data_IF_914288850793
#
_entry.id   IF_914288850793
#
_cell.length_a   1.000
_cell.length_b   1.000
_cell.length_c   1.000
_cell.angle_alpha   90.00
_cell.angle_beta   90.00
_cell.angle_gamma   90.00
#
_symmetry.space_group_name_H-M   'P 1'
#
loop_
_entity.id
_entity.type
_entity.pdbx_description
1 polymer ?
#
# COMPACT_ATOMS: atom_id res chain seq x y z
N UNK A 1 -30.89 0.07 20.25
CA UNK A 1 -30.14 0.74 19.21
C UNK A 1 -29.96 2.36 18.67
N UNK A 2 -29.05 2.35 18.80
CA UNK A 2 -28.25 3.93 18.74
C UNK A 2 -28.03 4.01 16.95
N UNK A 3 -29.02 5.09 16.34
CA UNK A 3 -29.14 5.53 15.04
C UNK A 3 -27.44 6.15 14.94
N UNK A 4 -26.14 5.82 13.82
CA UNK A 4 -24.86 6.41 13.44
C UNK A 4 -25.85 7.34 12.36
N UNK A 5 -25.09 8.85 13.26
CA UNK A 5 -25.67 10.27 12.00
C UNK A 5 -24.98 9.61 11.16
N UNK A 6 -25.32 10.07 9.40
CA UNK A 6 -24.97 9.67 7.86
C UNK A 6 -24.22 11.05 7.93
N UNK A 7 -23.16 11.22 8.53
CA UNK A 7 -22.17 12.46 7.95
C UNK A 7 -21.23 12.35 6.38
N UNK A 8 -22.08 11.68 5.37
CA UNK A 8 -21.86 10.92 3.93
C UNK A 8 -22.29 11.65 2.91
N UNK A 9 -23.14 12.83 3.13
CA UNK A 9 -24.09 13.22 2.09
C UNK A 9 -23.20 14.57 1.19
N UNK A 10 -21.82 15.07 1.04
CA UNK A 10 -21.23 16.13 0.54
C UNK A 10 -19.75 15.60 -0.35
N UNK A 11 -19.69 13.82 -0.17
CA UNK A 11 -18.00 14.09 -1.27
C UNK A 11 -18.80 13.63 -2.70
N UNK A 12 -18.20 14.80 -3.67
CA UNK A 12 -18.39 14.35 -5.14
C UNK A 12 -18.20 13.67 -5.85
N UNK A 13 -19.61 13.11 -6.50
CA UNK A 13 -18.97 11.97 -6.94
C UNK A 13 -18.23 11.86 -7.87
N UNK A 14 -17.35 12.05 -8.54
CA UNK A 14 -16.04 12.41 -9.48
C UNK A 14 -14.56 12.04 -8.18
N UNK A 15 -14.81 12.43 -7.03
CA UNK A 15 -14.00 12.06 -5.76
C UNK A 15 -13.23 11.14 -5.61
N UNK A 16 -13.63 9.69 -5.80
CA UNK A 16 -13.40 8.52 -5.48
C UNK A 16 -12.57 8.36 -6.67
N UNK A 17 -13.00 8.76 -7.76
CA UNK A 17 -12.23 7.66 -8.39
C UNK A 17 -11.29 8.33 -9.26
N UNK A 18 -11.15 10.00 -8.91
CA UNK A 18 -10.07 10.63 -8.87
C UNK A 18 -8.91 10.16 -7.91
N UNK A 19 -9.40 10.46 -6.82
CA UNK A 19 -8.63 9.60 -5.30
C UNK A 19 -7.74 8.21 -5.80
N UNK A 20 -8.83 7.34 -6.69
CA UNK A 20 -8.49 5.81 -6.83
C UNK A 20 -6.99 6.07 -8.26
N UNK A 21 -7.45 6.58 -8.91
CA UNK A 21 -6.21 6.78 -10.02
C UNK A 21 -5.14 7.61 -9.63
N UNK A 22 -5.26 8.77 -9.04
CA UNK A 22 -4.19 9.32 -8.49
C UNK A 22 -3.16 8.06 -7.11
N UNK A 23 -4.01 7.02 -6.52
CA UNK A 23 -3.39 6.08 -5.86
C UNK A 23 -2.62 5.51 -7.20
N UNK A 24 -3.46 4.57 -7.90
CA UNK A 24 -2.80 3.70 -8.87
C UNK A 24 -1.66 4.60 -9.66
N UNK A 25 -1.13 5.63 -9.93
CA UNK A 25 -0.57 6.75 -10.34
C UNK A 25 0.35 6.11 -9.39
N UNK A 26 0.26 7.10 -8.32
CA UNK A 26 1.79 7.20 -7.31
C UNK A 26 2.12 5.46 -7.19
N UNK A 27 1.38 4.31 -7.34
CA UNK A 27 2.01 2.89 -6.90
C UNK A 27 2.55 2.78 -8.30
N UNK A 28 1.93 2.59 -9.06
CA UNK A 28 2.74 2.39 -10.68
C UNK A 28 4.15 3.76 -10.86
N UNK A 29 4.44 4.63 -10.40
CA UNK A 29 5.61 5.63 -10.16
C UNK A 29 6.56 5.14 -8.78
N UNK A 30 5.89 4.53 -7.80
CA UNK A 30 6.69 4.38 -6.78
C UNK A 30 7.66 3.01 -6.94
N UNK A 31 7.34 1.99 -8.03
CA UNK A 31 7.90 0.21 -8.24
C UNK A 31 9.60 0.97 -8.91
N UNK A 32 9.55 1.58 -9.95
CA UNK A 32 10.76 1.92 -10.71
C UNK A 32 11.79 2.94 -9.16
N UNK A 33 11.32 3.44 -8.70
CA UNK A 33 11.70 4.17 -7.40
C UNK A 33 12.51 3.23 -6.25
N UNK A 34 11.79 2.04 -6.35
CA UNK A 34 12.49 0.42 -5.40
C UNK A 34 13.19 0.08 -5.63
N UNK A 35 13.07 -0.41 -7.19
CA UNK A 35 14.16 -1.05 -7.60
C UNK A 35 15.02 -0.18 -7.74
N UNK A 36 15.03 1.31 -8.26
CA UNK A 36 16.20 1.72 -8.39
C UNK A 36 17.23 1.63 -6.92
N UNK A 37 16.53 2.24 -5.98
CA UNK A 37 17.17 2.76 -4.82
C UNK A 37 17.67 1.02 -3.92
N UNK A 38 17.17 0.19 -4.50
CA UNK A 38 17.71 -1.36 -3.78
C UNK A 38 18.59 -1.78 -4.65
N UNK A 39 19.23 -1.36 -6.47
CA UNK A 39 19.78 -1.55 -7.41
C UNK A 39 21.27 -0.61 -6.65
N UNK A 40 21.33 0.68 -6.30
CA UNK A 40 22.37 1.40 -5.73
C UNK A 40 22.87 0.50 -4.33
N UNK A 41 21.96 0.38 -3.49
CA UNK A 41 22.71 -0.15 -1.74
C UNK A 41 23.22 -1.75 -2.24
N UNK A 42 22.46 -2.80 -3.48
CA UNK A 42 22.94 -3.89 -3.73
C UNK A 42 24.63 -3.50 -4.07
N UNK A 43 24.56 -2.87 -5.21
CA UNK A 43 25.97 -2.45 -5.79
C UNK A 43 27.13 -1.42 -5.37
N UNK A 44 26.76 -0.84 -4.60
CA UNK A 44 27.72 0.14 -3.63
C UNK A 44 28.11 -0.51 -2.05
N UNK A 45 29.05 -0.57 -2.63
CA UNK A 45 30.01 -1.76 -1.26
C UNK A 45 30.66 -0.60 -0.16
N UNK A 46 30.24 0.34 -0.21
CA UNK A 46 30.03 1.30 1.21
C UNK A 46 28.90 1.02 1.57
N UNK A 47 27.84 1.08 1.02
CA UNK A 47 26.17 1.29 1.26
C UNK A 47 26.21 0.02 2.28
N UNK A 48 26.87 -1.37 1.32
CA UNK A 48 26.28 -2.66 2.24
C UNK A 48 26.92 -2.53 3.81
N UNK A 49 28.57 -1.97 4.13
CA UNK A 49 28.42 -2.16 5.75
C UNK A 49 28.30 -1.44 6.42
N UNK A 50 27.12 -0.53 6.06
CA UNK A 50 26.49 0.56 7.04
C UNK A 50 25.03 -0.24 7.63
N UNK A 51 25.14 -0.44 9.05
CA UNK A 51 23.99 -1.34 9.61
C UNK A 51 22.54 -0.84 9.13
N UNK A 52 22.45 0.68 9.39
CA UNK A 52 21.76 1.78 8.85
C UNK A 52 21.08 1.24 7.29
N UNK A 53 21.79 0.90 7.03
CA UNK A 53 21.43 0.59 5.30
C UNK A 53 20.74 -0.68 5.41
N UNK A 54 21.06 -1.88 6.12
CA UNK A 54 20.62 -3.03 6.36
C UNK A 54 18.83 -2.87 7.07
N UNK A 55 18.74 -2.35 8.29
CA UNK A 55 17.36 -1.54 7.78
C UNK A 55 16.42 -0.79 7.07
N UNK A 56 17.23 0.38 6.06
CA UNK A 56 16.28 0.63 4.60
C UNK A 56 16.02 -0.36 4.07
N UNK A 57 17.12 -1.74 3.72
CA UNK A 57 16.62 -2.87 2.57
C UNK A 57 15.38 -3.55 2.52
N UNK A 58 15.23 -3.80 4.88
CA UNK A 58 14.31 -4.02 4.75
C UNK A 58 12.52 -3.71 5.13
N UNK A 59 12.67 -2.66 5.10
CA UNK A 59 11.86 -1.51 4.96
C UNK A 59 11.59 -1.22 3.65
N UNK A 60 12.52 -0.94 2.43
CA UNK A 60 12.36 -1.31 1.36
C UNK A 60 11.62 -2.40 0.55
N UNK A 61 12.04 -3.64 1.07
CA UNK A 61 11.48 -4.86 0.27
C UNK A 61 10.10 -5.10 0.88
N UNK A 62 9.57 -4.70 2.39
CA UNK A 62 8.14 -4.54 3.01
C UNK A 62 7.28 -3.90 2.56
N UNK A 63 8.22 -2.88 2.13
CA UNK A 63 6.77 -1.66 1.27
C UNK A 63 6.64 -1.59 0.40
N UNK A 64 7.98 -2.50 -1.11
CA UNK A 64 7.58 -3.04 -2.02
C UNK A 64 6.68 -4.21 -2.06
N UNK A 65 6.31 -5.06 -1.23
CA UNK A 65 5.54 -6.39 -1.27
C UNK A 65 4.21 -5.32 -0.86
N UNK A 66 4.38 -4.52 0.30
CA UNK A 66 3.00 -4.01 0.73
C UNK A 66 2.43 -3.21 -0.84
N UNK A 67 2.71 -2.17 -1.35
CA UNK A 67 2.56 -1.74 -2.36
C UNK A 67 2.09 -2.69 -3.65
N UNK A 68 3.12 -4.02 -4.10
CA UNK A 68 2.80 -5.03 -5.28
C UNK A 68 1.48 -5.51 -4.78
N UNK A 69 0.87 -5.87 -3.65
CA UNK A 69 0.03 -6.72 -3.14
C UNK A 69 -1.12 -5.46 -3.26
N UNK A 70 -1.02 -4.49 -2.51
CA UNK A 70 -2.14 -3.33 -2.57
C UNK A 70 -2.74 -2.91 -4.53
N UNK A 71 -1.48 -2.72 -5.27
CA UNK A 71 -1.88 -2.46 -6.58
C UNK A 71 -2.60 -3.72 -6.97
N UNK A 72 -2.26 -5.33 -6.99
CA UNK A 72 -2.74 -6.10 -7.22
C UNK A 72 -4.11 -6.64 -6.69
N UNK A 73 -4.31 -6.18 -5.57
CA UNK A 73 -5.91 -6.22 -5.02
C UNK A 73 -6.77 -5.09 -5.86
N UNK A 74 -6.25 -3.97 -5.75
CA UNK A 74 -6.85 -2.43 -6.32
C UNK A 74 -7.47 -3.25 -7.87
N UNK A 75 -6.44 -3.68 -8.62
CA UNK A 75 -6.30 -3.88 -10.07
C UNK A 75 -6.97 -4.64 -9.80
N UNK A 76 -7.59 -5.74 -9.43
CA UNK A 76 -9.00 -6.80 -9.35
C UNK A 76 -9.96 -6.71 -9.20
N UNK A 77 -9.92 -5.43 -7.75
CA UNK A 77 -11.19 -4.63 -8.13
C UNK A 77 -11.63 -3.84 -9.14
N UNK A 78 -10.73 -3.17 -9.41
CA UNK A 78 -11.43 -2.18 -11.15
C UNK A 78 -11.55 -3.33 -12.26
N UNK A 79 -11.53 -4.41 -11.88
CA UNK A 79 -11.46 -5.33 -13.32
C UNK A 79 -13.17 -6.28 -12.74
N UNK A 80 -12.97 -6.68 -11.54
CA UNK A 80 -14.00 -8.09 -11.31
C UNK A 80 -15.38 -6.87 -10.63
N UNK A 81 -15.16 -5.80 -9.81
CA UNK A 81 -16.43 -4.84 -8.83
C UNK A 81 -15.75 -5.10 -7.49
N UNK A 82 -15.26 -6.70 -7.43
CA UNK A 82 -14.97 -7.11 -5.88
C UNK A 82 -13.74 -7.58 -5.95
N UNK A 83 -13.12 -7.44 -4.41
CA UNK A 83 -11.92 -8.28 -4.38
C UNK A 83 -12.08 -9.37 -4.15
N UNK A 84 -11.21 -10.56 -5.04
CA UNK A 84 -11.15 -11.59 -5.07
C UNK A 84 -10.85 -12.72 -3.66
N UNK A 85 -9.77 -12.26 -3.11
CA UNK A 85 -9.57 -12.20 -1.68
C UNK A 85 -10.00 -11.92 -0.35
N UNK A 86 -11.30 -11.37 -0.75
CA UNK A 86 -12.02 -11.09 0.57
C UNK A 86 -12.50 -12.24 1.57
N UNK A 87 -11.62 -12.22 2.51
CA UNK A 87 -11.91 -12.91 3.84
C UNK A 87 -11.82 -12.07 5.00
N UNK A 88 -12.70 -12.09 6.14
CA UNK A 88 -12.31 -10.85 6.78
C UNK A 88 -11.36 -10.91 7.88
N UNK A 89 -10.87 -12.38 8.09
CA UNK A 89 -9.73 -12.34 8.47
C UNK A 89 -8.57 -11.58 8.12
N UNK A 90 -8.38 -12.16 6.79
CA UNK A 90 -6.92 -11.35 6.25
C UNK A 90 -7.65 -9.56 6.03
N UNK A 91 -8.86 -9.21 5.94
CA UNK A 91 -8.95 -7.67 6.00
C UNK A 91 -8.30 -7.28 7.18
N UNK A 92 -8.64 -7.58 8.62
CA UNK A 92 -8.15 -7.09 9.51
C UNK A 92 -6.70 -7.65 9.95
N UNK A 93 -5.87 -8.85 9.17
CA UNK A 93 -4.75 -8.73 9.25
C UNK A 93 -4.26 -7.80 8.59
N UNK A 94 -4.52 -7.24 6.85
CA UNK A 94 -4.33 -6.09 6.08
C UNK A 94 -4.28 -4.40 7.28
N UNK A 95 -5.50 -4.63 7.62
CA UNK A 95 -5.92 -3.44 8.23
C UNK A 95 -4.27 -3.40 9.47
N UNK A 96 -3.90 -4.17 10.22
CA UNK A 96 -2.95 -4.59 10.67
C UNK A 96 -1.42 -4.20 10.17
N UNK A 97 -1.58 -4.70 9.53
CA UNK A 97 0.09 -4.26 8.87
C UNK A 97 -0.04 -3.06 8.36
N UNK A 98 -1.07 -2.38 7.75
CA UNK A 98 -1.41 -0.87 7.45
C UNK A 98 -1.22 0.28 8.08
N UNK A 99 -2.38 -0.12 9.49
CA UNK A 99 -2.41 1.17 10.40
C UNK A 99 -1.24 0.44 11.88
N UNK A 100 -0.60 -0.84 12.06
CA UNK A 100 0.21 -0.87 12.95
C UNK A 100 -0.49 -1.47 14.39
N UNK A 101 -0.15 -1.67 15.36
CA UNK A 101 -0.43 -2.07 16.62
C UNK A 101 -1.17 -0.77 17.20
N UNK A 102 -1.24 0.02 16.78
CA UNK A 102 -1.63 1.49 17.01
C UNK A 102 -3.40 1.57 17.05
N UNK A 103 -4.26 0.78 16.42
CA UNK A 103 -5.72 0.47 16.30
C UNK A 103 -6.27 -0.52 16.45
N UNK A 104 -5.80 -1.27 17.47
CA UNK A 104 -6.69 -2.21 18.25
C UNK A 104 -7.20 -1.95 19.60
#
# INVERSE_FOLDING_TARGET
MGSFPSTLTSVPLYWPKAEFSLFVLGQILSIPCYFFVAYHIIFEKSARKALHNHVIIILLFYNFLGVTFDLSLTLDRDRVGYVSLFSPTLCRFWQLVDNGIWYG
#
